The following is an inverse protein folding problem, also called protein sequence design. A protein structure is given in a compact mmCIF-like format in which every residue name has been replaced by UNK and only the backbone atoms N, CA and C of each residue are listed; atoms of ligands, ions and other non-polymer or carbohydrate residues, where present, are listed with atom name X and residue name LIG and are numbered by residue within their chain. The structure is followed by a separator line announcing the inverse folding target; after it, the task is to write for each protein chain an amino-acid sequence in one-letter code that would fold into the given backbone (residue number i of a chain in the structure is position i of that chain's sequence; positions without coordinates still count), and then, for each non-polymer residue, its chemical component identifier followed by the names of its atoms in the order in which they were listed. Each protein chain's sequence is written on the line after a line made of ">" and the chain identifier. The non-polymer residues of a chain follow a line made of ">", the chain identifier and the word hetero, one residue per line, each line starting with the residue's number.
data_IF_029579337803
#
_entry.id   IF_029579337803
#
_cell.length_a   1.000
_cell.length_b   1.000
_cell.length_c   1.000
_cell.angle_alpha   90.00
_cell.angle_beta   90.00
_cell.angle_gamma   90.00
#
_symmetry.space_group_name_H-M   'P 1'
#
loop_
_entity.id
_entity.type
_entity.pdbx_description
1 polymer ?
#
# COMPACT_ATOMS: atom_id res chain seq x y z
N UNK A 1 -26.12 32.86 16.12
CA UNK A 1 -26.18 32.06 15.33
C UNK A 1 -25.20 30.74 15.98
N UNK A 2 -25.11 29.12 15.45
CA UNK A 2 -24.53 28.83 15.60
C UNK A 2 -23.81 27.88 14.79
N UNK A 3 -22.59 27.92 14.65
CA UNK A 3 -22.10 28.00 12.74
C UNK A 3 -21.70 26.53 12.93
N UNK A 4 -21.97 25.22 13.88
CA UNK A 4 -22.08 23.65 13.75
C UNK A 4 -23.93 23.20 13.62
N UNK A 5 -25.12 24.36 13.13
CA UNK A 5 -26.45 24.15 13.53
C UNK A 5 -26.49 22.93 12.46
N UNK A 6 -26.02 23.23 11.46
CA UNK A 6 -25.91 22.51 10.16
C UNK A 6 -24.63 21.88 9.64
N UNK A 7 -24.18 21.10 10.63
CA UNK A 7 -22.94 20.52 10.08
C UNK A 7 -23.56 18.30 10.32
N UNK A 8 -23.58 18.62 8.56
CA UNK A 8 -24.24 17.02 7.99
C UNK A 8 -23.30 15.80 8.93
N UNK A 9 -23.79 14.93 9.48
CA UNK A 9 -23.19 13.69 9.46
C UNK A 9 -22.60 12.66 8.44
N UNK A 10 -21.36 12.59 8.34
CA UNK A 10 -20.57 11.88 7.34
C UNK A 10 -20.42 10.49 7.83
N UNK A 11 -20.84 9.48 6.91
CA UNK A 11 -21.00 8.22 7.34
C UNK A 11 -19.62 7.83 7.75
N UNK A 12 -19.60 6.48 8.37
CA UNK A 12 -18.50 6.16 9.44
C UNK A 12 -17.49 5.79 8.06
N UNK A 13 -15.84 5.72 8.16
CA UNK A 13 -15.11 5.06 6.94
C UNK A 13 -15.57 3.39 6.73
N UNK A 14 -15.37 2.81 5.49
CA UNK A 14 -16.21 1.56 5.87
C UNK A 14 -15.09 0.86 5.97
N UNK A 15 -14.13 0.75 6.33
CA UNK A 15 -13.01 -0.06 6.82
C UNK A 15 -12.71 -0.03 8.62
N UNK A 16 -12.68 1.13 8.83
CA UNK A 16 -12.75 1.26 10.70
C UNK A 16 -13.93 1.31 10.96
N UNK A 17 -15.32 1.34 10.28
CA UNK A 17 -16.21 0.94 11.07
C UNK A 17 -16.66 -0.49 11.01
N UNK A 18 -16.10 -1.14 9.83
CA UNK A 18 -15.83 -2.32 10.30
C UNK A 18 -15.57 -3.01 11.26
N UNK A 19 -14.16 -2.34 11.96
CA UNK A 19 -13.33 -2.82 13.09
C UNK A 19 -14.34 -2.45 14.50
N UNK A 20 -15.35 -1.62 14.39
CA UNK A 20 -15.84 -1.23 15.50
C UNK A 20 -16.97 -2.00 15.55
N UNK A 21 -17.61 -2.86 14.30
CA UNK A 21 -18.75 -3.58 14.55
C UNK A 21 -18.10 -4.74 15.05
N UNK A 22 -17.34 -5.54 14.35
CA UNK A 22 -16.63 -6.71 15.15
C UNK A 22 -16.37 -6.35 16.54
N UNK A 23 -15.74 -5.43 16.72
CA UNK A 23 -15.43 -5.37 18.33
C UNK A 23 -16.40 -5.26 19.42
N UNK A 24 -17.97 -5.08 18.64
CA UNK A 24 -19.27 -4.53 19.49
C UNK A 24 -20.08 -6.02 19.35
N UNK A 25 -19.72 -6.99 18.10
CA UNK A 25 -20.18 -8.27 18.51
C UNK A 25 -20.17 -9.16 19.11
N UNK A 26 -20.70 -9.98 19.91
CA UNK A 26 -20.43 -10.55 20.99
C UNK A 26 -20.20 -12.25 20.66
N UNK A 27 -20.55 -12.33 19.43
CA UNK A 27 -20.08 -14.21 18.82
C UNK A 27 -18.95 -14.85 19.12
N UNK A 28 -18.82 -15.71 19.77
CA UNK A 28 -17.78 -16.64 19.89
C UNK A 28 -16.69 -16.79 18.70
N UNK A 29 -17.05 -16.94 17.89
CA UNK A 29 -17.15 -17.44 16.14
C UNK A 29 -17.45 -15.96 15.59
N UNK A 30 -16.33 -14.80 15.56
CA UNK A 30 -15.87 -13.99 14.58
C UNK A 30 -14.62 -13.80 14.13
N UNK A 31 -14.61 -13.39 12.69
CA UNK A 31 -13.46 -13.22 11.95
C UNK A 31 -13.45 -11.75 11.51
N UNK A 32 -12.38 -11.39 11.80
CA UNK A 32 -12.21 -10.19 10.73
C UNK A 32 -11.32 -10.12 9.62
N UNK A 33 -11.94 -10.10 8.16
CA UNK A 33 -11.41 -9.99 7.55
C UNK A 33 -11.29 -8.49 6.20
N UNK A 34 -12.02 -7.48 7.42
CA UNK A 34 -11.92 -6.10 6.49
C UNK A 34 -10.83 -5.03 6.46
N UNK A 35 -9.92 -5.22 7.86
CA UNK A 35 -8.45 -4.46 7.95
C UNK A 35 -7.55 -5.23 7.28
N UNK A 36 -6.70 -4.43 6.53
CA UNK A 36 -5.68 -4.47 6.11
C UNK A 36 -4.32 -4.43 7.04
N UNK A 37 -4.20 -5.68 8.05
CA UNK A 37 -3.52 -6.02 8.75
C UNK A 37 -2.62 -7.60 9.02
N UNK A 38 -1.59 -7.59 8.98
CA UNK A 38 -1.23 -8.66 9.26
C UNK A 38 -1.20 -9.42 10.80
N UNK A 39 -1.82 -10.55 11.04
CA UNK A 39 -1.90 -11.53 12.32
C UNK A 39 -1.07 -13.18 11.96
N UNK A 40 -0.63 -12.99 13.55
CA UNK A 40 0.41 -14.08 13.49
C UNK A 40 -0.62 -15.41 13.45
N UNK A 41 -0.48 -16.50 14.07
CA UNK A 41 -0.83 -17.94 13.85
C UNK A 41 -1.81 -17.57 15.06
N UNK A 42 -1.33 -17.29 15.90
CA UNK A 42 -2.27 -16.58 17.31
C UNK A 42 -3.01 -15.52 16.99
N UNK A 43 -3.37 -14.82 16.00
CA UNK A 43 -4.38 -13.96 15.79
C UNK A 43 -4.06 -12.60 16.17
N UNK A 44 -2.44 -12.36 16.46
CA UNK A 44 -1.93 -10.94 16.93
C UNK A 44 -0.88 -10.26 15.94
N UNK A 45 -0.74 -9.22 16.08
CA UNK A 45 0.34 -8.26 15.08
C UNK A 45 1.34 -8.71 15.33
N UNK A 46 2.49 -9.44 14.92
CA UNK A 46 3.81 -9.60 15.21
C UNK A 46 4.79 -8.15 15.72
N UNK A 47 5.18 -8.60 16.77
CA UNK A 47 6.72 -7.56 17.00
C UNK A 47 7.83 -8.49 16.27
N UNK A 48 7.99 -7.76 15.49
CA UNK A 48 9.81 -8.03 14.60
C UNK A 48 10.68 -8.25 15.48
N UNK A 49 11.54 -9.38 15.37
CA UNK A 49 12.56 -9.21 16.49
C UNK A 49 13.77 -8.40 16.08
N UNK A 50 13.97 -7.80 14.44
CA UNK A 50 14.90 -7.03 14.14
C UNK A 50 14.33 -5.42 14.79
N UNK A 51 13.20 -5.23 14.90
CA UNK A 51 12.31 -4.43 15.57
C UNK A 51 13.07 -4.21 16.88
N UNK A 52 12.27 -5.10 17.93
CA UNK A 52 12.28 -5.50 18.56
C UNK A 52 13.78 -5.00 19.67
N UNK A 53 14.95 -5.93 18.55
CA UNK A 53 16.52 -5.02 19.02
C UNK A 53 16.46 -3.83 19.22
N UNK A 54 16.49 -3.19 18.12
CA UNK A 54 16.67 -1.67 17.85
C UNK A 54 15.80 -0.86 18.87
N UNK A 55 14.44 -1.46 19.03
CA UNK A 55 13.53 -0.75 20.01
C UNK A 55 14.39 -0.57 21.82
N UNK A 56 15.20 -2.09 21.90
CA UNK A 56 15.90 -2.12 23.43
C UNK A 56 16.78 -0.94 23.27
N UNK A 57 17.37 -1.04 22.06
CA UNK A 57 18.84 -0.24 21.79
C UNK A 57 18.57 0.87 22.16
N UNK A 58 17.42 1.47 21.68
CA UNK A 58 17.05 3.20 21.60
C UNK A 58 16.81 3.56 23.19
N UNK A 59 16.14 2.35 23.82
CA UNK A 59 15.37 2.40 25.25
C UNK A 59 16.93 2.67 26.12
N UNK A 60 17.75 1.75 25.68
CA UNK A 60 19.11 1.80 26.51
C UNK A 60 19.79 3.02 26.89
N UNK A 61 19.75 3.77 25.27
CA UNK A 61 20.51 4.99 24.57
C UNK A 61 19.68 6.19 25.57
N UNK A 62 18.77 6.52 25.41
CA UNK A 62 17.59 7.17 26.19
C UNK A 62 18.05 8.61 25.51
N UNK A 63 18.20 8.84 24.36
CA UNK A 63 18.63 9.80 24.09
C UNK A 63 17.36 11.20 24.37
N UNK A 64 17.87 12.17 24.23
CA UNK A 64 16.57 13.35 24.42
C UNK A 64 15.87 13.20 22.49
N UNK A 65 14.60 14.03 22.47
CA UNK A 65 13.98 13.60 21.62
C UNK A 65 13.71 15.15 20.92
N UNK A 66 14.28 16.00 20.56
CA UNK A 66 14.39 17.03 19.77
C UNK A 66 13.78 16.82 18.56
N UNK A 67 13.27 18.29 17.73
CA UNK A 67 12.15 18.01 16.28
C UNK A 67 13.56 17.58 15.28
N UNK A 68 13.00 16.73 14.47
CA UNK A 68 14.11 15.90 13.27
C UNK A 68 13.64 17.89 12.93
N UNK A 69 14.79 16.92 11.39
CA UNK A 69 14.57 17.72 10.44
C UNK A 69 13.03 18.04 9.14
N UNK A 70 13.01 19.45 8.82
CA UNK A 70 11.58 19.02 8.26
C UNK A 70 11.58 18.16 7.45
N UNK A 71 12.30 17.72 6.51
CA UNK A 71 12.33 16.12 5.73
C UNK A 71 12.55 14.96 6.60
N UNK A 72 12.78 15.00 7.39
CA UNK A 72 12.81 13.58 8.37
C UNK A 72 14.14 13.32 8.95
N UNK A 73 14.26 12.12 9.39
CA UNK A 73 15.75 11.39 9.86
C UNK A 73 16.67 11.34 8.53
N UNK A 74 18.07 11.57 8.69
CA UNK A 74 18.88 11.83 7.31
C UNK A 74 18.99 10.19 7.34
N UNK A 75 19.82 9.74 8.59
CA UNK A 75 19.98 7.75 8.30
C UNK A 75 18.67 6.93 7.62
N UNK A 76 17.24 7.42 8.16
CA UNK A 76 16.22 6.87 7.35
C UNK A 76 16.01 7.30 6.03
N UNK A 77 16.12 8.66 5.30
CA UNK A 77 15.54 8.64 4.31
C UNK A 77 17.08 8.39 3.40
N UNK A 78 18.12 7.62 3.59
CA UNK A 78 19.21 7.69 2.65
C UNK A 78 18.75 5.83 2.69
N UNK A 79 18.87 5.16 3.71
CA UNK A 79 18.32 3.86 3.71
C UNK A 79 16.75 3.30 3.08
N UNK A 80 16.25 3.93 2.92
CA UNK A 80 14.97 4.08 2.13
C UNK A 80 14.97 4.23 0.35
N UNK A 81 16.39 5.42 0.25
CA UNK A 81 16.21 5.79 -1.24
C UNK A 81 16.84 4.45 -1.51
N UNK A 82 17.51 3.94 -0.85
CA UNK A 82 18.94 2.36 -0.80
C UNK A 82 17.52 1.43 -1.18
N UNK A 83 16.89 0.76 -0.47
CA UNK A 83 15.15 0.12 -0.38
C UNK A 83 14.76 0.28 -1.78
N UNK A 84 14.41 1.38 -2.30
CA UNK A 84 13.44 1.40 -3.11
C UNK A 84 13.69 1.52 -4.57
N UNK A 85 15.28 2.20 -4.76
CA UNK A 85 16.11 2.43 -5.70
C UNK A 85 16.88 1.35 -6.25
N UNK A 86 17.33 0.53 -4.65
CA UNK A 86 18.40 0.03 -5.11
C UNK A 86 19.76 0.50 -4.78
N UNK A 87 21.21 0.18 -4.01
CA UNK A 87 21.41 1.04 -3.47
C UNK A 87 23.11 1.52 -4.46
N UNK A 88 22.63 0.85 -5.84
CA UNK A 88 23.52 1.02 -6.88
C UNK A 88 23.15 1.63 -8.09
N UNK A 89 21.71 2.36 -7.89
CA UNK A 89 21.25 2.62 -8.73
C UNK A 89 21.64 4.00 -9.31
N UNK A 90 21.76 4.28 -10.83
CA UNK A 90 22.04 5.43 -11.32
C UNK A 90 21.45 6.96 -10.82
N UNK A 91 20.27 6.66 -10.61
CA UNK A 91 19.52 7.82 -10.27
C UNK A 91 20.00 8.21 -8.66
N UNK A 92 19.99 7.43 -7.86
CA UNK A 92 21.20 7.51 -6.82
C UNK A 92 21.79 8.16 -6.67
N UNK A 93 23.33 7.60 -7.86
CA UNK A 93 24.55 8.55 -7.99
C UNK A 93 24.65 9.45 -8.61
N UNK A 94 23.33 9.88 -9.48
CA UNK A 94 23.38 11.66 -10.23
C UNK A 94 22.51 12.37 -9.14
N UNK A 95 22.77 12.18 -7.76
CA UNK A 95 21.58 13.05 -7.06
C UNK A 95 20.35 13.28 -7.46
N UNK A 96 19.79 12.58 -8.11
CA UNK A 96 18.13 12.86 -8.72
C UNK A 96 16.83 12.34 -7.91
N UNK A 97 17.44 11.76 -6.76
CA UNK A 97 16.00 11.71 -5.65
C UNK A 97 16.47 12.41 -4.35
N UNK A 98 14.92 13.15 -4.46
CA UNK A 98 14.36 13.81 -3.17
C UNK A 98 13.69 12.84 -2.62
N UNK A 99 14.02 12.70 -0.95
CA UNK A 99 13.16 11.91 -0.42
C UNK A 99 13.26 12.29 0.89
N UNK A 100 11.63 12.43 1.53
CA UNK A 100 11.74 12.48 2.73
C UNK A 100 10.44 11.77 3.35
N UNK A 101 10.92 11.68 4.99
CA UNK A 101 10.11 10.89 5.40
C UNK A 101 8.55 11.45 5.54
N UNK A 102 7.71 11.00 6.11
CA UNK A 102 5.91 11.22 6.23
C UNK A 102 5.38 10.59 7.13
N UNK A 103 4.34 10.46 7.84
CA UNK A 103 2.86 9.92 8.55
C UNK A 103 2.90 8.92 7.80
N UNK A 104 3.19 7.97 7.35
CA UNK A 104 3.34 6.92 7.04
C UNK A 104 2.80 7.03 5.00
N UNK A 105 2.58 5.89 5.03
CA UNK A 105 1.98 5.99 3.26
C UNK A 105 1.01 7.10 2.73
N UNK A 106 0.19 6.85 3.74
CA UNK A 106 -1.15 8.39 3.32
C UNK A 106 -0.43 9.41 3.64
N UNK A 107 0.64 9.89 4.53
CA UNK A 107 1.17 11.17 4.22
C UNK A 107 2.21 11.15 3.09
N UNK A 108 2.77 10.41 2.48
CA UNK A 108 3.62 10.28 1.45
C UNK A 108 2.62 10.60 0.05
N UNK A 109 1.05 10.39 0.20
CA UNK A 109 0.57 10.30 -0.76
C UNK A 109 0.15 11.97 -0.72
N UNK A 110 -0.77 12.07 0.41
CA UNK A 110 -0.73 13.71 0.62
C UNK A 110 0.47 14.70 0.23
N UNK A 111 1.50 14.73 0.88
CA UNK A 111 2.25 15.65 0.27
C UNK A 111 2.88 15.70 -0.69
N UNK A 112 2.42 14.06 -1.41
CA UNK A 112 3.39 14.21 -2.70
C UNK A 112 1.35 14.74 -4.01
N UNK A 113 0.69 14.68 -3.80
CA UNK A 113 -0.62 15.07 -4.19
C UNK A 113 -0.38 16.74 -3.94
N UNK A 114 -0.29 17.26 -2.59
CA UNK A 114 -0.01 18.82 -2.55
C UNK A 114 1.26 19.30 -3.30
N UNK A 115 2.03 18.21 -3.42
CA UNK A 115 3.31 19.02 -4.48
C UNK A 115 3.07 19.04 -6.01
N UNK A 116 2.69 17.77 -6.07
CA UNK A 116 2.08 17.95 -7.79
C UNK A 116 0.93 18.65 -8.29
N UNK A 117 -0.10 18.97 -7.52
CA UNK A 117 -1.04 19.99 -7.23
C UNK A 117 -0.46 21.14 -7.64
N UNK A 118 0.44 21.54 -6.81
CA UNK A 118 0.71 23.23 -6.91
C UNK A 118 1.78 23.24 -8.07
N UNK A 119 2.56 22.21 -8.78
CA UNK A 119 3.40 22.40 -9.62
C UNK A 119 2.84 21.95 -11.90
N UNK A 120 1.34 21.32 -11.13
CA UNK A 120 0.42 21.03 -12.28
C UNK A 120 -0.94 21.32 -11.59
N UNK A 121 -1.27 22.61 -11.97
CA UNK A 121 -2.28 23.38 -11.14
C UNK A 121 -3.74 22.78 -12.27
N UNK A 122 -3.65 22.40 -13.32
CA UNK A 122 -4.63 21.64 -14.08
C UNK A 122 -4.35 20.49 -14.37
N UNK A 123 -3.54 19.46 -13.80
CA UNK A 123 -3.42 18.00 -14.15
C UNK A 123 -4.54 17.34 -13.36
N UNK A 124 -5.04 16.77 -14.00
CA UNK A 124 -6.14 15.34 -13.20
C UNK A 124 -5.06 14.33 -13.17
N UNK A 125 -5.75 13.42 -12.10
CA UNK A 125 -5.03 12.42 -11.91
C UNK A 125 -6.09 10.67 -12.35
N UNK A 126 -5.47 9.87 -12.95
CA UNK A 126 -5.99 9.01 -12.97
C UNK A 126 -5.61 7.76 -11.70
N UNK A 127 -6.76 7.01 -11.47
CA UNK A 127 -6.57 6.17 -10.74
C UNK A 127 -7.00 4.57 -11.07
N UNK A 128 -6.61 3.12 -10.97
CA UNK A 128 -7.23 2.30 -11.67
C UNK A 128 -8.61 2.15 -10.93
N UNK A 129 -9.60 1.51 -11.77
CA UNK A 129 -10.85 0.87 -10.93
C UNK A 129 -10.73 -0.45 -11.09
N UNK A 130 -11.11 -1.12 -9.90
CA UNK A 130 -11.11 -0.78 -8.57
C UNK A 130 -9.71 -0.14 -8.24
N UNK A 131 -9.31 0.86 -6.74
CA UNK A 131 -8.26 1.55 -6.45
C UNK A 131 -8.85 1.35 -4.62
N UNK A 132 -7.72 1.11 -3.89
CA UNK A 132 -7.83 1.78 -2.28
C UNK A 132 -8.74 2.67 -2.38
N UNK A 133 -9.62 2.69 -0.97
CA UNK A 133 -11.11 3.61 -1.60
C UNK A 133 -10.13 5.29 -1.27
N UNK A 134 -9.13 5.14 -0.53
CA UNK A 134 -8.49 6.32 0.32
C UNK A 134 -7.75 7.27 -0.82
N UNK A 135 -7.34 6.61 -1.88
CA UNK A 135 -6.82 7.40 -3.25
C UNK A 135 -7.46 8.42 -3.65
N UNK A 136 -9.17 8.49 -4.06
CA UNK A 136 -9.83 9.18 -4.88
C UNK A 136 -9.87 10.17 -3.54
N UNK A 137 -10.08 10.14 -2.06
CA UNK A 137 -9.97 11.12 -1.07
C UNK A 137 -9.02 11.92 -0.93
N UNK A 138 -7.53 11.16 -1.05
CA UNK A 138 -6.46 11.91 -0.29
C UNK A 138 -6.46 12.89 -1.80
N UNK A 139 -6.38 12.80 -3.09
CA UNK A 139 -6.37 13.31 -4.71
C UNK A 139 -7.34 14.37 -4.93
N UNK A 140 -8.46 13.88 -4.50
CA UNK A 140 -9.72 14.88 -4.19
C UNK A 140 -9.57 16.27 -3.06
N UNK A 141 -9.27 15.95 -2.33
CA UNK A 141 -9.07 16.58 -1.10
C UNK A 141 -7.69 17.66 -1.44
N UNK A 142 -6.18 17.30 -2.09
CA UNK A 142 -5.37 17.73 -2.58
C UNK A 142 -5.96 19.16 -4.02
N UNK A 143 -7.22 18.65 -4.10
CA UNK A 143 -7.44 19.43 -5.29
C UNK A 143 -7.58 18.87 -7.00
N UNK A 144 -7.24 17.79 -7.22
CA UNK A 144 -6.98 17.09 -8.21
C UNK A 144 -9.09 16.54 -8.78
N UNK A 145 -9.09 16.72 -9.92
CA UNK A 145 -9.75 15.86 -10.69
C UNK A 145 -9.57 14.20 -10.90
N UNK A 146 -10.08 13.58 -10.24
CA UNK A 146 -9.92 12.12 -10.02
C UNK A 146 -10.51 11.33 -10.93
N UNK A 147 -10.43 10.72 -12.03
CA UNK A 147 -10.68 9.57 -12.92
C UNK A 147 -10.51 8.59 -12.86
N UNK A 148 -10.48 7.46 -13.53
CA UNK A 148 -10.55 6.24 -13.65
C UNK A 148 -9.64 5.80 -14.48
N UNK A 149 -9.22 4.87 -14.72
CA UNK A 149 -8.89 3.98 -15.90
C UNK A 149 -9.18 2.26 -15.75
N UNK A 150 -9.06 1.31 -16.64
CA UNK A 150 -9.94 0.02 -16.32
C UNK A 150 -8.74 -0.61 -16.14
N UNK A 151 -8.65 -1.29 -15.04
CA UNK A 151 -7.66 -1.97 -14.54
C UNK A 151 -8.07 -3.82 -13.93
N UNK A 152 -9.12 -4.16 -13.28
CA UNK A 152 -9.09 -5.41 -12.82
C UNK A 152 -10.70 -6.22 -13.45
N UNK A 153 -10.73 -7.21 -14.11
CA UNK A 153 -11.66 -7.84 -15.10
C UNK A 153 -12.29 -9.03 -14.05
N UNK A 154 -13.75 -8.59 -13.91
CA UNK A 154 -14.22 -9.69 -13.19
C UNK A 154 -14.36 -10.95 -13.62
N UNK A 155 -14.75 -11.27 -14.80
CA UNK A 155 -14.99 -12.42 -15.39
C UNK A 155 -13.57 -13.37 -15.54
N UNK A 156 -11.92 -12.88 -15.07
CA UNK A 156 -11.02 -13.61 -14.74
C UNK A 156 -10.34 -13.42 -13.97
N UNK A 157 -11.13 -12.43 -12.90
CA UNK A 157 -10.84 -12.19 -11.74
C UNK A 157 -8.82 -11.73 -11.42
N UNK A 158 -8.21 -11.29 -12.88
CA UNK A 158 -7.07 -10.67 -13.47
C UNK A 158 -6.71 -9.27 -13.66
N UNK A 159 -6.09 -8.89 -13.93
CA UNK A 159 -5.69 -7.50 -14.93
C UNK A 159 -6.45 -7.32 -16.26
N UNK A 160 -7.50 -7.01 -16.36
CA UNK A 160 -7.53 -6.13 -17.72
C UNK A 160 -6.79 -5.56 -18.32
N UNK A 161 -5.30 -5.86 -19.02
CA UNK A 161 -4.41 -5.41 -19.36
C UNK A 161 -4.98 -4.62 -20.47
N UNK A 162 -5.41 -5.09 -21.46
CA UNK A 162 -5.54 -4.51 -22.81
C UNK A 162 -6.70 -3.26 -22.55
N UNK A 163 -7.64 -3.55 -21.89
CA UNK A 163 -8.63 -1.95 -21.50
C UNK A 163 -7.62 -0.78 -20.66
N UNK A 164 -6.53 -1.55 -19.91
CA UNK A 164 -6.11 -0.80 -19.34
C UNK A 164 -5.18 0.09 -19.89
N UNK A 165 -4.55 -0.08 -21.15
CA UNK A 165 -3.32 0.51 -21.72
C UNK A 165 -4.34 1.15 -22.79
N UNK A 166 -5.40 1.11 -23.25
CA UNK A 166 -6.73 1.60 -23.86
C UNK A 166 -7.12 2.67 -23.44
N UNK A 167 -7.46 2.90 -22.30
CA UNK A 167 -7.80 3.83 -21.10
C UNK A 167 -6.92 4.94 -20.85
N UNK A 168 -5.26 4.38 -20.72
CA UNK A 168 -4.59 5.10 -20.64
C UNK A 168 -3.82 5.75 -21.88
N UNK A 169 -4.15 5.33 -23.02
CA UNK A 169 -3.61 5.85 -24.35
C UNK A 169 -4.53 6.89 -24.42
N UNK A 170 -5.40 7.25 -23.88
CA UNK A 170 -6.42 8.28 -24.15
C UNK A 170 -6.65 9.75 -23.19
N UNK A 171 -5.53 9.31 -22.36
CA UNK A 171 -5.72 10.30 -21.28
C UNK A 171 -4.27 11.27 -21.79
N UNK A 172 -4.64 12.76 -21.23
CA UNK A 172 -3.94 13.94 -22.13
C UNK A 172 -2.55 14.08 -21.44
N UNK A 173 -1.74 14.60 -21.73
CA UNK A 173 -0.18 14.51 -21.68
C UNK A 173 -0.23 15.75 -20.27
N UNK A 174 0.67 15.31 -19.42
CA UNK A 174 0.62 15.58 -17.94
C UNK A 174 -0.18 15.14 -16.91
N UNK A 175 -1.50 14.14 -17.29
CA UNK A 175 -1.58 13.45 -16.64
C UNK A 175 -1.17 12.86 -15.34
N UNK A 176 -2.06 12.68 -14.01
CA UNK A 176 -0.64 12.01 -13.13
C UNK A 176 -1.67 10.74 -13.28
N UNK A 177 -0.49 9.42 -13.15
CA UNK A 177 -1.23 8.10 -13.36
C UNK A 177 -0.86 7.46 -12.01
N UNK A 178 -1.67 7.33 -11.12
CA UNK A 178 -1.20 6.51 -9.40
C UNK A 178 -1.63 4.93 -10.19
N UNK A 179 0.28 4.11 -9.30
CA UNK A 179 0.18 2.64 -9.72
C UNK A 179 0.07 2.24 -8.59
N UNK A 180 -0.36 1.41 -8.46
CA UNK A 180 0.11 0.21 -7.42
C UNK A 180 1.53 -0.20 -7.55
N UNK A 181 2.63 -0.43 -7.32
CA UNK A 181 4.30 -1.41 -7.32
C UNK A 181 4.09 -2.77 -7.50
N UNK A 182 3.15 -3.17 -6.36
CA UNK A 182 2.89 -4.64 -6.01
C UNK A 182 1.94 -5.05 -5.29
N UNK A 183 1.00 -5.80 -5.33
CA UNK A 183 -0.09 -6.54 -4.13
C UNK A 183 -0.97 -5.13 -4.13
N UNK A 184 -1.67 -5.37 -5.51
CA UNK A 184 -2.62 -4.30 -5.80
C UNK A 184 -3.64 -4.32 -4.65
N UNK A 185 -4.23 -3.39 -4.23
CA UNK A 185 -5.67 -3.11 -3.51
C UNK A 185 -6.11 -2.61 -4.28
N UNK A 186 -7.74 -2.80 -4.12
CA UNK A 186 -8.07 -4.48 -3.20
C UNK A 186 -7.89 -5.60 -4.04
N UNK A 187 -7.27 -5.47 -5.03
CA UNK A 187 -7.60 -7.03 -5.96
C UNK A 187 -6.51 -7.91 -5.64
N UNK A 188 -5.50 -7.56 -5.62
CA UNK A 188 -4.12 -8.60 -5.34
C UNK A 188 -4.06 -9.14 -6.85
N UNK A 189 -4.61 -8.43 -7.77
CA UNK A 189 -4.08 -9.14 -9.41
C UNK A 189 -2.93 -7.96 -9.54
N UNK A 190 -1.94 -8.26 -10.18
CA UNK A 190 -0.66 -7.88 -10.49
C UNK A 190 0.23 -7.64 -11.86
N UNK A 191 0.38 -6.71 -12.75
CA UNK A 191 1.08 -6.75 -13.44
C UNK A 191 2.73 -7.58 -13.71
N UNK A 192 2.71 -8.21 -14.22
CA UNK A 192 3.56 -8.82 -14.89
C UNK A 192 4.74 -7.89 -15.30
N UNK A 193 6.22 -8.26 -15.27
CA UNK A 193 7.31 -7.83 -15.57
C UNK A 193 7.17 -7.20 -17.02
N UNK A 194 6.77 -7.89 -18.05
CA UNK A 194 6.54 -8.04 -19.30
C UNK A 194 5.50 -6.57 -19.32
N UNK A 195 4.28 -6.66 -19.01
CA UNK A 195 3.19 -5.81 -18.83
C UNK A 195 3.74 -4.28 -18.32
N UNK A 196 4.57 -4.23 -17.56
CA UNK A 196 5.13 -3.22 -16.41
C UNK A 196 5.89 -2.27 -18.12
N UNK A 197 6.82 -3.05 -18.23
CA UNK A 197 7.56 -2.69 -19.70
C UNK A 197 6.88 -1.46 -20.24
N UNK A 198 5.41 -2.59 -20.74
CA UNK A 198 4.70 -2.00 -22.25
C UNK A 198 4.06 -0.44 -21.30
N UNK A 199 3.41 -0.75 -20.15
CA UNK A 199 3.26 0.69 -19.07
C UNK A 199 3.98 1.43 -19.18
N UNK A 200 5.32 1.55 -18.83
CA UNK A 200 6.89 2.61 -18.87
C UNK A 200 6.89 2.97 -19.99
N UNK A 201 6.36 2.09 -20.83
CA UNK A 201 6.88 3.22 -22.95
C UNK A 201 5.47 3.83 -23.11
N UNK A 202 4.61 3.32 -22.77
CA UNK A 202 3.12 4.46 -22.90
C UNK A 202 3.11 5.09 -22.14
N UNK A 203 3.80 5.29 -20.79
CA UNK A 203 3.74 6.65 -19.99
C UNK A 203 4.19 7.41 -20.43
N UNK A 204 5.84 7.20 -21.05
CA UNK A 204 6.99 8.08 -21.57
C UNK A 204 6.14 8.77 -23.02
N UNK A 205 5.85 7.64 -23.44
CA UNK A 205 5.33 8.01 -25.42
C UNK A 205 3.82 9.02 -25.15
N UNK A 206 2.63 9.20 -24.05
CA UNK A 206 1.85 10.02 -23.94
C UNK A 206 2.36 10.87 -23.09
N UNK A 207 3.55 10.82 -22.41
CA UNK A 207 3.68 11.96 -21.70
C UNK A 207 3.43 12.50 -20.38
N UNK A 208 2.90 11.16 -19.48
CA UNK A 208 1.67 10.74 -18.45
C UNK A 208 3.32 10.50 -17.26
N UNK A 209 2.48 11.33 -16.27
CA UNK A 209 3.40 11.34 -15.35
C UNK A 209 3.07 10.36 -13.99
N UNK A 210 3.86 9.43 -13.97
CA UNK A 210 3.76 8.20 -12.90
C UNK A 210 3.95 9.13 -11.58
N UNK A 211 3.11 8.29 -10.18
CA UNK A 211 2.93 8.33 -9.63
C UNK A 211 2.84 6.80 -8.27
N UNK A 212 3.71 6.01 -7.95
CA UNK A 212 3.85 5.00 -7.66
C UNK A 212 3.28 4.85 -6.12
N UNK A 213 2.16 4.01 -5.94
CA UNK A 213 2.37 3.63 -4.66
C UNK A 213 2.75 1.90 -3.65
N UNK A 214 3.71 2.11 -3.37
CA UNK A 214 3.96 0.87 -2.47
C UNK A 214 4.21 0.80 -1.04
N UNK A 215 3.05 0.17 -0.73
CA UNK A 215 2.80 0.21 0.87
C UNK A 215 3.00 -1.71 0.58
N UNK A 216 3.40 -2.19 -0.20
CA UNK A 216 3.21 -4.07 0.24
C UNK A 216 4.96 -4.64 -0.54
N UNK A 217 5.26 -3.71 -0.54
CA UNK A 217 7.11 -4.47 -0.86
C UNK A 217 7.59 -5.37 0.03
N UNK A 218 8.07 -6.68 -0.48
CA UNK A 218 8.43 -7.93 0.41
C UNK A 218 7.15 -8.95 0.34
N UNK A 219 5.79 -8.45 0.27
CA UNK A 219 4.58 -9.45 0.56
C UNK A 219 4.11 -10.15 -0.54
N UNK A 220 4.94 -10.51 -2.16
CA UNK A 220 4.62 -11.23 -3.05
C UNK A 220 5.35 -12.33 -3.28
N UNK A 221 7.00 -11.76 -3.65
CA UNK A 221 7.98 -12.21 -4.81
C UNK A 221 9.16 -11.81 -3.91
N UNK A 222 9.47 -10.89 -2.70
CA UNK A 222 10.21 -10.83 -2.20
C UNK A 222 10.92 -8.76 -2.55
N UNK A 223 11.59 -8.43 -1.56
CA UNK A 223 11.55 -6.86 -2.03
C UNK A 223 12.46 -6.42 -3.29
N UNK A 224 13.26 -7.29 -3.56
CA UNK A 224 13.86 -6.93 -4.92
C UNK A 224 12.99 -7.09 -6.46
N UNK A 225 12.23 -8.06 -5.85
CA UNK A 225 11.07 -8.36 -7.04
C UNK A 225 9.55 -7.54 -7.14
N UNK A 226 9.40 -7.10 -6.02
CA UNK A 226 8.00 -6.65 -5.60
C UNK A 226 8.75 -4.43 -5.94
N UNK A 227 10.04 -4.47 -5.93
CA UNK A 227 10.37 -3.03 -6.48
C UNK A 227 10.70 -2.83 -7.36
N UNK A 228 10.41 -3.88 -8.59
CA UNK A 228 10.68 -3.78 -9.94
C UNK A 228 9.47 -2.95 -10.97
N UNK A 229 8.87 -2.58 -10.50
CA UNK A 229 7.88 -1.45 -11.00
C UNK A 229 8.69 -0.36 -11.40
N UNK A 230 9.41 0.18 -9.99
CA UNK A 230 9.99 1.18 -9.65
C UNK A 230 11.32 1.34 -10.62
N UNK A 231 12.17 0.54 -10.44
CA UNK A 231 13.51 0.29 -11.64
C UNK A 231 12.97 0.29 -13.06
N UNK A 232 11.98 -0.03 -13.67
CA UNK A 232 11.19 -0.72 -15.02
C UNK A 232 11.20 1.24 -15.45
N UNK A 233 10.64 1.98 -14.60
CA UNK A 233 10.16 3.39 -14.91
C UNK A 233 11.23 4.12 -15.39
N UNK A 234 12.36 3.71 -14.33
CA UNK A 234 13.61 4.46 -14.19
C UNK A 234 14.25 4.07 -15.31
N UNK A 235 14.27 3.29 -15.77
CA UNK A 235 14.86 2.09 -17.01
C UNK A 235 14.30 2.91 -18.27
N UNK A 236 13.09 3.33 -18.37
CA UNK A 236 12.09 3.82 -19.24
C UNK A 236 12.72 4.73 -20.06
N UNK A 237 13.66 5.80 -19.31
CA UNK A 237 14.07 7.26 -19.13
C UNK A 237 12.95 7.96 -18.72
N UNK A 238 12.12 7.62 -18.31
CA UNK A 238 11.09 8.82 -17.66
C UNK A 238 11.94 9.92 -16.65
N UNK A 239 12.22 11.09 -17.33
CA UNK A 239 12.57 12.11 -16.25
C UNK A 239 12.21 12.36 -15.18
N UNK A 240 11.26 12.02 -14.78
CA UNK A 240 10.37 12.61 -13.42
C UNK A 240 8.96 11.10 -12.93
N UNK A 241 9.10 11.19 -11.49
CA UNK A 241 8.21 10.36 -11.35
C UNK A 241 7.77 10.87 -9.59
N UNK A 242 6.88 10.05 -8.75
CA UNK A 242 6.97 9.97 -7.37
C UNK A 242 6.87 8.60 -7.17
N UNK A 243 7.40 8.19 -5.72
CA UNK A 243 7.15 7.03 -5.25
C UNK A 243 6.72 7.53 -3.67
N UNK A 244 5.62 6.52 -3.15
CA UNK A 244 5.39 6.82 -1.87
C UNK A 244 5.47 5.46 -1.80
N UNK A 245 6.00 5.19 -0.31
CA UNK A 245 6.45 3.95 0.43
C UNK A 245 5.64 3.98 1.84
N UNK A 246 5.63 3.05 2.26
CA UNK A 246 4.84 2.48 3.56
C UNK A 246 5.70 1.17 4.28
N UNK A 247 6.31 1.90 5.14
CA UNK A 247 6.56 0.42 6.27
C UNK A 247 5.71 0.25 7.43
N UNK A 248 4.43 0.38 7.42
CA UNK A 248 3.33 0.00 8.11
C UNK A 248 3.40 -1.61 8.62
N UNK A 249 3.24 -2.07 7.03
CA UNK A 249 2.82 -3.63 6.76
C UNK A 249 4.61 -4.45 6.72
N UNK A 250 5.38 -4.03 6.22
CA UNK A 250 6.74 -4.37 6.40
C UNK A 250 7.43 -4.66 7.31
N UNK A 251 7.64 -3.72 7.80
CA UNK A 251 8.04 -3.81 9.63
C UNK A 251 6.93 -3.89 10.70
N UNK A 252 5.29 -4.32 10.55
CA UNK A 252 4.54 -4.04 11.17
C UNK A 252 4.12 -3.21 12.72
N UNK A 253 4.68 -2.36 11.68
CA UNK A 253 5.15 -0.57 12.54
C UNK A 253 3.76 0.64 12.31
N UNK A 254 2.24 -0.51 11.93
CA UNK A 254 0.84 0.37 11.54
C UNK A 254 0.91 1.42 12.98
N UNK A 255 0.83 1.38 13.93
CA UNK A 255 0.66 2.62 14.72
C UNK A 255 1.81 3.53 14.33
N UNK A 256 3.09 3.15 14.35
CA UNK A 256 4.21 4.26 14.05
C UNK A 256 3.98 5.54 13.42
N UNK A 257 3.31 5.62 12.21
CA UNK A 257 3.08 6.12 10.96
C UNK A 257 3.68 6.38 10.36
N UNK A 258 5.15 5.47 9.80
CA UNK A 258 6.34 5.31 9.19
C UNK A 258 5.97 5.48 7.90
N UNK A 259 6.52 6.30 7.20
CA UNK A 259 6.61 6.46 5.69
C UNK A 259 7.38 7.05 4.70
N UNK A 260 7.90 7.09 3.46
CA UNK A 260 8.27 8.19 2.57
C UNK A 260 8.22 8.56 1.62
N UNK A 261 8.34 9.87 1.00
CA UNK A 261 7.98 10.22 -0.45
C UNK A 261 9.20 10.49 -0.85
N UNK A 262 9.32 9.77 -2.12
CA UNK A 262 10.55 10.19 -3.33
C UNK A 262 10.06 10.30 -4.04
N UNK A 263 10.95 11.47 -4.47
CA UNK A 263 10.53 12.43 -6.42
C UNK A 263 11.88 11.93 -6.76
N UNK A 264 11.32 11.81 -8.12
CA UNK A 264 12.72 11.23 -9.29
C UNK A 264 12.76 12.58 -9.86
N UNK A 265 14.09 13.35 -10.12
CA UNK A 265 13.73 14.88 -10.82
C UNK A 265 15.07 14.69 -12.24
N UNK A 266 15.08 15.47 -12.82
CA UNK A 266 15.31 15.28 -14.39
C UNK A 266 17.21 15.11 -14.13
N UNK A 267 17.38 16.03 -12.90
CA UNK A 267 19.08 16.29 -12.17
C UNK A 267 19.21 16.58 -11.07
N UNK A 268 20.22 16.58 -10.53
CA UNK A 268 20.40 17.13 -9.03
C UNK A 268 19.74 18.13 -8.08
N UNK A 269 20.09 19.45 -9.37
CA UNK A 269 19.64 20.43 -9.04
C UNK A 269 17.81 20.74 -8.57
N UNK A 270 17.15 20.21 -9.98
CA UNK A 270 15.93 19.98 -10.07
C UNK A 270 15.75 19.08 -8.71
N UNK A 271 16.25 18.23 -8.54
CA UNK A 271 15.36 17.46 -7.17
C UNK A 271 15.75 18.46 -5.65
N UNK A 272 16.93 19.23 -5.38
CA UNK A 272 16.95 20.25 -4.42
C UNK A 272 16.16 21.08 -4.44
N UNK A 273 15.38 21.53 -5.44
CA UNK A 273 14.60 22.37 -5.86
C UNK A 273 13.06 21.69 -5.28
N UNK A 274 12.64 20.67 -5.99
CA UNK A 274 11.65 19.96 -5.40
C UNK A 274 11.49 19.35 -3.58
N UNK A 275 12.63 19.13 -3.52
CA UNK A 275 13.19 18.90 -2.37
C UNK A 275 12.75 20.07 -1.09
N UNK A 276 13.03 21.37 -1.49
CA UNK A 276 12.84 22.67 -1.29
C UNK A 276 10.94 22.48 -0.88
N UNK A 277 10.37 22.52 -1.97
CA UNK A 277 9.11 22.35 -2.11
C UNK A 277 8.49 21.11 -1.11
N UNK A 278 8.66 20.62 -0.88
CA UNK A 278 8.22 19.26 -0.08
C UNK A 278 8.50 19.38 1.23
N UNK A 279 9.63 20.10 1.27
CA UNK A 279 9.63 20.53 2.96
C UNK A 279 9.10 22.19 3.29
N UNK A 280 8.44 22.87 2.39
CA UNK A 280 7.25 23.79 2.64
C UNK A 280 6.16 23.46 2.89
N UNK A 281 5.82 22.56 1.66
CA UNK A 281 4.04 21.57 2.21
C UNK A 281 4.17 20.98 3.44
N UNK A 282 5.79 19.81 3.74
CA UNK A 282 5.34 19.36 5.33
C UNK A 282 5.56 20.16 6.63
N UNK A 283 6.33 21.71 6.10
CA UNK A 283 6.28 22.71 7.26
C UNK A 283 4.44 22.78 7.86
N UNK A 284 3.85 23.19 6.55
CA UNK A 284 2.52 23.39 7.26
C UNK A 284 1.25 22.23 7.15
N UNK A 285 1.83 21.41 7.08
CA UNK A 285 1.19 20.13 7.98
C UNK A 285 1.24 19.76 8.89
N UNK A 286 2.34 19.02 9.11
CA UNK A 286 2.56 18.41 10.46
C UNK A 286 3.88 18.96 10.65
N UNK A 287 4.62 19.96 10.20
CA UNK A 287 5.85 20.71 11.10
C UNK A 287 7.11 20.35 10.80
N UNK A 288 6.68 18.95 11.01
CA UNK A 288 8.43 18.22 10.97
C UNK A 288 7.43 16.44 11.46
N UNK A 289 8.53 15.22 10.86
CA UNK A 289 7.80 13.82 11.54
C UNK A 289 8.20 13.45 12.51
N UNK A 290 7.82 12.41 12.96
CA UNK A 290 7.94 11.81 13.97
C UNK A 290 9.47 10.48 14.15
N UNK A 291 10.10 10.84 15.43
CA UNK A 291 11.31 10.17 15.28
C UNK A 291 11.56 8.63 15.57
N UNK A 292 10.34 8.39 16.46
CA UNK A 292 10.54 6.81 16.51
C UNK A 292 10.84 5.57 15.79
N UNK A 293 9.39 5.62 14.88
CA UNK A 293 9.33 4.81 13.85
C UNK A 293 10.59 4.81 12.44
N UNK A 294 11.17 6.13 12.62
CA UNK A 294 11.95 6.29 11.25
C UNK A 294 13.50 5.80 12.25
N UNK A 295 13.60 6.01 13.63
CA UNK A 295 14.48 5.40 13.78
C UNK A 295 14.91 3.79 14.30
N UNK A 296 13.46 2.98 14.42
CA UNK A 296 13.78 1.89 14.48
C UNK A 296 13.73 1.09 12.77
N UNK A 297 12.99 2.03 11.91
CA UNK A 297 13.57 1.57 10.59
C UNK A 297 14.56 1.53 9.99
N UNK A 298 15.02 3.03 10.16
CA UNK A 298 16.95 3.37 10.07
C UNK A 298 17.97 2.30 10.44
N UNK A 299 17.54 2.29 11.59
CA UNK A 299 18.26 1.11 12.99
C UNK A 299 18.58 -0.19 11.83
N UNK A 300 17.46 -0.64 12.04
CA UNK A 300 17.11 -2.00 11.09
C UNK A 300 17.86 -2.12 9.57
N UNK A 301 17.46 -1.45 8.94
CA UNK A 301 18.45 -1.49 8.02
C UNK A 301 19.42 -0.95 7.43
N UNK A 302 20.32 0.12 8.48
CA UNK A 302 22.03 0.40 8.67
C UNK A 302 22.45 -0.94 9.34
N UNK A 303 21.97 -1.68 9.88
CA UNK A 303 22.93 -3.04 10.60
C UNK A 303 22.73 -3.75 9.18
N UNK A 304 23.91 -4.88 8.96
CA UNK A 304 23.41 -5.79 7.62
C UNK A 304 22.96 -7.28 8.53
N UNK A 305 23.28 -7.32 10.00
CA UNK A 305 22.64 -8.41 10.85
C UNK A 305 21.37 -7.94 11.32
N UNK A 306 20.90 -6.90 11.34
CA UNK A 306 19.40 -6.86 11.52
C UNK A 306 18.44 -6.97 10.13
N UNK A 307 19.18 -5.97 9.02
CA UNK A 307 18.40 -6.12 7.67
C UNK A 307 18.32 -7.75 7.33
N UNK A 308 19.15 -8.75 7.85
CA UNK A 308 19.15 -10.08 7.45
C UNK A 308 17.98 -10.93 8.29
N UNK A 309 17.79 -10.38 9.49
CA UNK A 309 16.95 -10.65 10.42
C UNK A 309 15.53 -10.09 9.79
N UNK A 310 15.37 -8.90 9.48
CA UNK A 310 14.06 -8.21 8.82
C UNK A 310 13.80 -9.08 7.59
N UNK A 311 14.44 -9.33 6.95
CA UNK A 311 14.76 -10.00 5.43
C UNK A 311 13.77 -11.42 5.64
N UNK A 312 14.37 -12.12 6.25
CA UNK A 312 14.08 -13.78 6.70
C UNK A 312 12.60 -13.48 7.41
N UNK A 313 12.39 -12.74 8.40
CA UNK A 313 10.93 -12.26 8.83
C UNK A 313 10.02 -11.40 8.05
N UNK A 314 10.13 -11.15 7.03
CA UNK A 314 9.41 -10.73 5.96
C UNK A 314 8.56 -11.85 5.22
N UNK A 315 10.06 -12.83 4.93
CA UNK A 315 10.03 -13.80 4.23
C UNK A 315 8.32 -14.90 4.85
N UNK A 316 9.05 -14.94 6.09
CA UNK A 316 8.17 -16.07 7.06
C UNK A 316 6.89 -15.32 7.18
N UNK A 317 6.60 -14.16 7.31
CA UNK A 317 4.86 -13.76 6.72
C UNK A 317 4.46 -13.88 5.40
N UNK A 318 5.04 -13.74 4.14
CA UNK A 318 5.33 -13.74 2.93
C UNK A 318 4.51 -15.11 2.70
N UNK A 319 5.46 -16.45 3.18
CA UNK A 319 5.37 -17.84 2.62
C UNK A 319 4.02 -18.55 3.47
N UNK A 320 3.93 -17.72 4.57
CA UNK A 320 2.49 -17.92 5.55
C UNK A 320 1.22 -17.21 4.67
N UNK A 321 1.51 -15.99 4.22
CA UNK A 321 0.30 -15.65 3.55
C UNK A 321 0.48 -16.41 2.26
N UNK A 322 1.04 -17.15 1.86
CA UNK A 322 0.96 -17.98 0.31
C UNK A 322 0.29 -19.29 0.76
N UNK A 323 0.89 -19.57 2.47
CA UNK A 323 0.07 -20.74 2.58
C UNK A 323 -1.45 -20.71 3.15
N UNK A 324 -1.99 -19.62 3.71
CA UNK A 324 -3.15 -19.20 4.36
C UNK A 324 -4.24 -19.21 3.07
N UNK A 325 -3.57 -18.54 1.78
CA UNK A 325 -4.00 -18.22 0.22
C UNK A 325 -4.40 -20.18 -0.09
N UNK A 326 -3.46 -20.92 -0.54
CA UNK A 326 -3.60 -21.81 -0.49
C UNK A 326 -4.64 -22.90 -0.39
N UNK A 327 -4.04 -22.95 1.37
CA UNK A 327 -5.25 -23.52 2.16
C UNK A 327 -6.95 -22.77 2.66
N UNK A 328 -7.06 -21.94 2.23
CA UNK A 328 -8.12 -21.20 1.77
C UNK A 328 -8.68 -21.45 0.39
N UNK A 329 -7.93 -21.40 -0.45
CA UNK A 329 -8.98 -22.30 -1.89
C UNK A 329 -9.21 -24.11 -1.71
N UNK A 330 -7.98 -24.39 -1.15
CA UNK A 330 -8.70 -25.85 -0.87
C UNK A 330 -9.53 -26.33 -0.31
N UNK A 331 -9.84 -25.29 1.15
CA UNK A 331 -10.79 -25.66 1.38
C UNK A 331 -12.51 -25.19 1.18
N UNK A 332 -12.55 -23.98 0.23
CA UNK A 332 -13.19 -23.37 -1.37
C UNK A 332 -13.69 -24.86 -1.91
N UNK A 333 -12.89 -25.18 -2.49
CA UNK A 333 -12.91 -26.37 -3.00
C UNK A 333 -13.72 -28.00 -2.70
N UNK A 334 -13.64 -27.72 -1.90
CA UNK A 334 -13.82 -28.90 -1.05
C UNK A 334 -14.93 -28.71 0.02
N UNK A 335 -15.57 -27.66 -0.07
CA UNK A 335 -17.04 -27.17 0.52
C UNK A 335 -17.64 -26.82 -1.24
N UNK A 336 -17.12 -27.28 -2.04
CA UNK A 336 -17.82 -27.25 -3.73
C UNK A 336 -18.02 -26.18 -3.94
N UNK A 337 -17.42 -25.11 -4.07
CA UNK A 337 -16.70 -23.68 -4.31
C UNK A 337 -15.80 -23.79 -5.59
N UNK A 338 -15.46 -24.78 -6.35
CA UNK A 338 -14.46 -24.37 -7.15
C UNK A 338 -13.92 -23.25 -8.00
N UNK A 339 -14.76 -22.67 -8.26
CA UNK A 339 -14.81 -21.37 -8.50
C UNK A 339 -14.38 -20.30 -8.07
N UNK A 340 -13.22 -20.53 -7.18
CA UNK A 340 -12.70 -19.78 -6.26
C UNK A 340 -11.40 -20.18 -6.09
N UNK A 341 -11.27 -20.56 -7.05
CA UNK A 341 -9.53 -21.21 -7.33
C UNK A 341 -8.53 -19.97 -7.87
N UNK A 342 -8.86 -19.15 -8.61
CA UNK A 342 -8.43 -17.42 -8.98
C UNK A 342 -7.46 -16.77 -7.69
N UNK A 343 -8.00 -17.02 -6.37
CA UNK A 343 -7.75 -16.28 -4.93
C UNK A 343 -6.09 -17.22 -4.99
N UNK A 344 -5.37 -18.13 -5.49
CA UNK A 344 -4.29 -18.69 -5.80
C UNK A 344 -3.61 -17.79 -6.82
N UNK A 345 -4.16 -17.02 -7.87
CA UNK A 345 -3.49 -16.13 -8.41
C UNK A 345 -2.99 -14.48 -8.35
N UNK A 346 -3.70 -14.60 -7.28
CA UNK A 346 -3.53 -13.18 -6.59
C UNK A 346 -2.63 -12.71 -5.57
N UNK A 347 -2.19 -11.83 -5.45
CA UNK A 347 -0.68 -11.45 -4.88
C UNK A 347 -1.01 -10.84 -3.25
N UNK A 348 -0.65 -10.66 -2.41
CA UNK A 348 -0.11 -10.54 -0.90
C UNK A 348 -1.21 -10.25 -0.46
N UNK A 349 -1.56 -9.36 0.79
CA UNK A 349 -2.53 -9.60 1.42
C UNK A 349 -3.70 -9.92 1.59
N UNK A 350 -4.42 -9.42 0.57
CA UNK A 350 -6.05 -9.27 0.07
C UNK A 350 -6.26 -10.37 -1.17
N UNK A 351 -7.68 -10.69 -0.76
CA UNK A 351 -7.78 -11.37 -2.54
C UNK A 351 -9.33 -10.35 -2.35
N UNK A 352 -9.91 -10.25 -3.62
CA UNK A 352 -10.79 -9.84 -3.86
C UNK A 352 -11.94 -10.67 -4.66
N UNK A 353 -13.03 -11.17 -3.79
CA UNK A 353 -13.54 -12.54 -3.46
C UNK A 353 -14.50 -12.25 -4.86
N UNK A 354 -14.94 -11.31 -5.61
CA UNK A 354 -15.86 -11.60 -6.49
C UNK A 354 -17.60 -11.55 -5.53
N UNK A 355 -17.59 -11.25 -4.36
CA UNK A 355 -18.76 -11.60 -3.48
C UNK A 355 -19.49 -9.97 -3.54
N UNK A 356 -20.49 -10.21 -3.86
CA UNK A 356 -21.97 -9.29 -4.32
C UNK A 356 -21.86 -8.44 -2.76
N UNK A 357 -22.18 -7.10 -2.20
CA UNK A 357 -22.93 -6.57 -1.41
C UNK A 357 -23.54 -7.24 -0.41
N UNK A 358 -24.80 -7.49 -1.03
CA UNK A 358 -25.65 -8.46 -0.60
C UNK A 358 -25.26 -9.96 0.12
N UNK A 359 -24.07 -10.49 -0.33
CA UNK A 359 -23.18 -11.84 0.19
C UNK A 359 -22.41 -11.83 0.83
N UNK A 360 -21.52 -10.42 0.91
CA UNK A 360 -21.01 -9.74 2.03
C UNK A 360 -21.71 -9.53 3.29
N UNK A 361 -22.69 -8.95 3.06
CA UNK A 361 -23.77 -8.67 4.29
C UNK A 361 -23.97 -10.00 5.22
N UNK A 362 -24.76 -11.10 4.30
CA UNK A 362 -25.19 -12.57 4.69
C UNK A 362 -23.84 -12.69 5.31
N UNK A 363 -22.44 -12.65 5.30
CA UNK A 363 -21.02 -13.40 5.77
C UNK A 363 -21.18 -12.87 6.98
N UNK A 364 -21.26 -11.54 7.42
CA UNK A 364 -20.96 -10.85 8.42
C UNK A 364 -22.49 -11.05 9.69
N UNK A 365 -23.71 -11.32 8.72
CA UNK A 365 -25.18 -11.44 9.80
C UNK A 365 -24.88 -12.65 10.23
N UNK A 366 -24.42 -13.89 9.11
CA UNK A 366 -25.12 -15.17 9.68
C UNK A 366 -24.29 -15.79 10.19
N UNK A 367 -22.75 -15.73 9.69
CA UNK A 367 -21.36 -16.52 10.16
C UNK A 367 -20.37 -15.18 11.16
N UNK A 368 -20.48 -13.70 11.32
CA UNK A 368 -19.94 -13.16 12.19
C UNK A 368 -18.52 -12.76 11.40
N UNK A 369 -18.30 -13.40 10.17
CA UNK A 369 -16.88 -12.69 9.32
C UNK A 369 -17.29 -11.20 8.61
N UNK A 370 -16.22 -10.69 8.95
CA UNK A 370 -16.39 -9.61 8.69
C UNK A 370 -15.74 -8.74 7.39
N UNK A 371 -16.26 -8.76 5.92
CA UNK A 371 -15.30 -8.02 5.06
C UNK A 371 -15.70 -6.96 4.54
N UNK A 372 -14.80 -6.30 3.75
CA UNK A 372 -15.03 -5.26 3.06
C UNK A 372 -16.88 -5.47 1.98
N UNK A 373 -17.51 -4.48 1.95
CA UNK A 373 -18.85 -4.60 1.43
C UNK A 373 -18.31 -4.82 -0.56
N UNK A 374 -17.27 -4.45 -0.64
CA UNK A 374 -16.89 -4.66 -2.65
C UNK A 374 -16.28 -6.23 -2.72
N UNK A 375 -16.42 -6.89 -1.78
CA UNK A 375 -15.78 -8.12 -1.57
C UNK A 375 -14.31 -8.55 -1.21
N UNK A 376 -13.95 -7.68 -0.91
CA UNK A 376 -12.49 -7.60 -0.73
C UNK A 376 -12.08 -8.31 0.66
N UNK A 377 -11.35 -9.30 1.06
CA UNK A 377 -11.00 -10.05 1.75
C UNK A 377 -9.12 -10.46 2.24
N UNK A 378 -9.11 -9.86 3.74
CA UNK A 378 -7.69 -9.99 4.44
C UNK A 378 -7.13 -11.57 4.33
N UNK A 379 -6.74 -11.94 3.23
CA UNK A 379 -5.77 -13.43 3.57
C UNK A 379 -5.01 -13.67 4.73
N UNK A 380 -4.37 -12.36 4.79
CA UNK A 380 -3.33 -12.12 6.06
C UNK A 380 -3.75 -11.99 7.28
N UNK A 381 -5.10 -12.30 7.86
CA UNK A 381 -5.97 -12.10 8.93
C UNK A 381 -6.67 -13.49 9.12
N UNK A 382 -6.12 -14.47 8.04
CA UNK A 382 -6.67 -16.22 8.34
C UNK A 382 -5.47 -16.53 9.08
N UNK A 383 -6.08 -17.55 9.83
CA UNK A 383 -5.14 -18.23 10.26
C UNK A 383 -5.35 -19.82 10.02
N UNK A 384 -4.95 -21.25 10.80
CA UNK A 384 -5.10 -22.80 10.46
C UNK A 384 -6.55 -22.73 11.45
N UNK A 385 -6.68 -22.18 12.50
CA UNK A 385 -8.24 -22.08 13.20
C UNK A 385 -9.80 -21.96 12.29
N UNK A 386 -9.59 -20.77 11.47
CA UNK A 386 -10.50 -20.40 10.96
C UNK A 386 -10.78 -20.55 9.52
N UNK A 387 -10.05 -21.07 8.61
CA UNK A 387 -9.98 -21.34 6.93
C UNK A 387 -10.75 -22.00 7.01
N UNK A 388 -10.81 -23.05 7.57
CA UNK A 388 -12.35 -24.15 6.84
C UNK A 388 -13.84 -23.55 7.59
N UNK A 389 -13.62 -22.42 8.83
CA UNK A 389 -14.76 -22.11 8.73
C UNK A 389 -15.51 -20.67 8.08
N UNK A 390 -14.26 -20.08 7.61
CA UNK A 390 -14.22 -19.07 6.46
C UNK A 390 -14.63 -19.60 4.89
N UNK A 391 -14.57 -20.41 4.47
CA UNK A 391 -14.04 -21.26 3.66
C UNK A 391 -15.57 -21.39 3.02
N UNK A 392 -16.03 -22.54 3.50
CA UNK A 392 -17.24 -22.95 3.89
C UNK A 392 -18.44 -21.65 4.13
N UNK A 393 -18.00 -20.78 4.62
CA UNK A 393 -18.97 -19.48 4.91
C UNK A 393 -19.19 -18.81 3.43
N UNK A 394 -18.29 -19.11 2.76
CA UNK A 394 -17.99 -18.16 1.60
C UNK A 394 -18.53 -19.06 0.50
N UNK A 395 -18.34 -20.62 0.75
CA UNK A 395 -18.96 -21.86 -0.21
C UNK A 395 -20.76 -21.80 -0.12
N UNK A 396 -21.14 -21.07 1.14
CA UNK A 396 -22.77 -20.76 1.34
C UNK A 396 -23.13 -19.69 1.33
N UNK A 397 -22.35 -18.39 0.94
CA UNK A 397 -23.49 -17.38 0.81
C UNK A 397 -23.25 -16.99 -1.08
N UNK A 398 -22.01 -17.78 -1.29
CA UNK A 398 -21.69 -18.26 -2.98
C UNK A 398 -23.08 -18.71 -3.48
N UNK A 399 -23.84 -19.18 -3.21
CA UNK A 399 -24.66 -20.57 -3.94
C UNK A 399 -26.08 -19.76 -3.65
N UNK A 400 -26.21 -19.13 -3.12
CA UNK A 400 -27.29 -17.99 -2.85
C UNK A 400 -28.37 -18.43 -1.32
#
# INVERSE_FOLDING_TARGET
>A
MSFFANVELVPGDPILGLTEAYNADSRPTKVNLGVGIYYDEGGRIPLLRAVKQIEQQLASEAKPRGYLPIDGLPAYNQATRELVFGKDSPLLAAGRVATSQTIGGSGALRVGADLLHRLLPHATIAISNPSWENHRAVFGAAGFEVVEYSYFDPATHGVDFDAMLADLAKLQPGTVVLLHACCHNPTGADLTVAQWKQVAELLKDRQLFPFIDMAYQGFDKGISEDGAAVRIIAEAGIDSFVVANSYSKSFSLYGERIGALSVVAPDANAAKAVQSQVKRIIRTIYSSPSNHGAALVSGVLNSVELRQVWEAELTEMRERIHALRHGLVENLVAAGAPEFAFINDQAGMFSYSGLSRPQVDRLRDEFGIYAVGTGRICVAALNQGNLAYVAKAVATVAKG
#
